data_IF_122564654119
#
_entry.id   IF_122564654119
#
_cell.length_a   1.000
_cell.length_b   1.000
_cell.length_c   1.000
_cell.angle_alpha   90.00
_cell.angle_beta   90.00
_cell.angle_gamma   90.00
#
_symmetry.space_group_name_H-M   'P 1'
#
loop_
_entity.id
_entity.type
_entity.pdbx_description
1 polymer ?
#
# COMPACT_ATOMS: atom_id res chain seq x y z
N UNK A 1 -20.32 35.78 22.32
CA UNK A 1 -20.55 35.16 21.41
C UNK A 1 -19.12 34.78 20.42
N UNK A 2 -17.94 35.85 20.51
CA UNK A 2 -16.78 35.62 20.13
C UNK A 2 -16.33 34.50 20.52
N UNK A 3 -16.41 34.09 21.32
CA UNK A 3 -15.09 32.65 22.63
C UNK A 3 -15.48 32.06 21.38
N UNK A 4 -16.89 31.20 21.37
CA UNK A 4 -17.30 30.04 20.93
C UNK A 4 -16.86 29.69 19.20
N UNK A 5 -16.70 30.87 18.70
CA UNK A 5 -16.11 30.75 17.26
C UNK A 5 -14.73 30.46 17.37
N UNK A 6 -14.07 31.36 18.18
CA UNK A 6 -12.67 31.08 17.81
C UNK A 6 -11.83 29.90 18.87
N UNK A 7 -13.11 29.60 19.65
CA UNK A 7 -12.27 27.79 20.22
C UNK A 7 -12.53 26.71 19.48
N UNK A 8 -13.81 26.98 18.52
CA UNK A 8 -13.88 25.75 17.35
C UNK A 8 -13.13 26.58 16.03
N UNK A 9 -12.54 27.36 15.96
CA UNK A 9 -11.31 27.17 15.16
C UNK A 9 -10.20 26.93 15.45
N UNK A 10 -10.05 27.15 17.12
CA UNK A 10 -8.73 26.10 17.47
C UNK A 10 -8.76 24.91 17.36
N UNK A 11 -10.12 24.71 18.07
CA UNK A 11 -9.96 23.11 17.73
C UNK A 11 -9.85 22.60 16.35
N UNK A 12 -10.78 23.05 15.57
CA UNK A 12 -10.28 22.57 14.21
C UNK A 12 -8.59 22.39 13.69
N UNK A 13 -8.06 23.68 14.01
CA UNK A 13 -6.84 23.94 14.03
C UNK A 13 -5.36 22.68 14.59
N UNK A 14 -5.97 22.49 16.23
CA UNK A 14 -5.24 21.46 16.48
C UNK A 14 -5.67 20.19 16.07
N UNK A 15 -6.66 19.41 15.86
CA UNK A 15 -7.12 18.28 15.06
C UNK A 15 -6.24 18.04 13.82
N UNK A 16 -6.80 19.48 12.76
CA UNK A 16 -5.94 18.95 12.03
C UNK A 16 -4.17 18.94 11.59
N UNK A 17 -3.59 19.73 12.81
CA UNK A 17 -2.00 19.35 12.63
C UNK A 17 -1.64 18.56 13.72
N UNK A 18 -2.48 17.68 14.28
CA UNK A 18 -2.08 16.55 15.07
C UNK A 18 -2.15 15.67 14.26
N UNK A 19 -3.63 15.57 13.23
CA UNK A 19 -4.29 14.44 12.08
C UNK A 19 -2.91 14.68 10.80
N UNK A 20 -2.29 15.61 10.95
CA UNK A 20 -1.49 15.46 9.78
C UNK A 20 -0.26 15.28 10.20
N UNK A 21 0.13 15.39 11.50
CA UNK A 21 1.32 15.00 11.85
C UNK A 21 1.77 13.31 11.90
N UNK A 22 -0.02 12.51 12.49
CA UNK A 22 -0.14 11.25 12.50
C UNK A 22 -0.02 10.62 11.35
N UNK A 23 -0.60 11.48 10.60
CA UNK A 23 -0.92 10.90 8.84
C UNK A 23 1.13 10.83 8.45
N UNK A 24 1.86 11.72 8.76
CA UNK A 24 3.50 12.19 8.02
C UNK A 24 4.40 11.02 8.57
N UNK A 25 3.75 10.39 9.43
CA UNK A 25 4.57 9.61 10.34
C UNK A 25 4.37 7.77 10.43
N UNK A 26 2.92 7.66 9.59
CA UNK A 26 2.34 6.23 9.48
C UNK A 26 3.42 5.67 8.21
N UNK A 27 3.61 4.45 8.96
CA UNK A 27 4.33 3.81 7.68
C UNK A 27 3.46 2.85 7.03
N UNK A 28 3.23 2.06 6.11
CA UNK A 28 2.21 1.25 5.71
C UNK A 28 2.49 0.08 6.44
N UNK A 29 1.70 -0.73 6.81
CA UNK A 29 1.25 -1.81 7.60
C UNK A 29 1.85 -3.05 6.69
N UNK A 30 1.31 -3.48 5.67
CA UNK A 30 1.63 -4.15 4.84
C UNK A 30 3.52 -4.48 4.75
N UNK A 31 3.53 -2.99 4.11
CA UNK A 31 5.31 -3.17 4.03
C UNK A 31 6.16 -3.32 5.06
N UNK A 32 5.48 -2.68 6.52
CA UNK A 32 5.79 -3.06 7.76
C UNK A 32 6.08 -4.53 8.07
N UNK A 33 5.26 -5.55 7.43
CA UNK A 33 5.69 -6.86 8.04
C UNK A 33 6.23 -7.66 7.14
N UNK A 34 7.16 -6.87 6.05
CA UNK A 34 8.23 -7.50 6.00
C UNK A 34 9.25 -6.85 6.17
N UNK A 35 9.22 -5.72 6.67
CA UNK A 35 10.38 -4.93 7.02
C UNK A 35 11.27 -5.96 7.99
N UNK A 36 12.64 -5.90 7.55
CA UNK A 36 13.71 -6.94 8.60
C UNK A 36 14.30 -7.81 7.14
N UNK A 37 13.59 -8.20 6.54
CA UNK A 37 13.19 -9.18 5.50
C UNK A 37 14.38 -9.13 4.53
N UNK A 38 14.66 -10.45 3.87
CA UNK A 38 14.92 -10.05 2.28
C UNK A 38 14.39 -10.20 1.45
N UNK A 39 13.75 -8.92 0.45
CA UNK A 39 12.90 -9.45 -0.46
C UNK A 39 13.47 -8.88 -1.65
N UNK A 40 12.58 -9.20 -2.69
CA UNK A 40 12.41 -8.88 -4.37
C UNK A 40 12.14 -7.70 -4.50
N UNK A 41 12.15 -6.47 -4.62
CA UNK A 41 11.42 -5.08 -5.68
C UNK A 41 10.94 -5.61 -7.03
N UNK A 42 10.06 -5.70 -7.79
CA UNK A 42 9.91 -5.70 -8.65
C UNK A 42 9.51 -4.71 -9.36
N UNK A 43 9.70 -3.89 -10.14
CA UNK A 43 9.56 -3.06 -10.73
C UNK A 43 8.65 -2.89 -12.43
N UNK A 44 7.61 -2.17 -12.56
CA UNK A 44 7.22 -2.19 -13.59
C UNK A 44 7.90 -1.94 -14.92
N UNK A 45 9.15 -1.53 -15.08
CA UNK A 45 10.19 -1.11 -15.97
C UNK A 45 10.33 -2.43 -16.04
N UNK A 46 10.13 -3.77 -15.32
CA UNK A 46 11.58 -4.91 -15.43
C UNK A 46 12.63 -5.01 -14.50
N UNK A 47 12.83 -3.89 -13.92
CA UNK A 47 14.24 -3.71 -12.93
C UNK A 47 13.61 -4.52 -11.95
N UNK A 48 14.92 -5.09 -11.11
CA UNK A 48 14.53 -5.98 -10.02
C UNK A 48 15.51 -5.96 -9.45
N UNK A 49 15.08 -5.31 -8.17
CA UNK A 49 16.16 -4.95 -6.74
C UNK A 49 16.03 -5.59 -5.52
N UNK A 50 17.01 -6.36 -4.83
CA UNK A 50 16.53 -7.37 -3.89
C UNK A 50 17.63 -6.79 -2.74
N UNK A 51 17.14 -6.88 -1.46
CA UNK A 51 17.76 -6.33 -0.41
C UNK A 51 16.92 -6.73 1.04
N UNK A 52 17.60 -6.16 2.48
CA UNK A 52 16.99 -6.38 3.47
C UNK A 52 15.85 -4.68 3.17
N UNK A 53 14.61 -4.92 3.14
CA UNK A 53 13.61 -4.13 3.46
C UNK A 53 13.86 -3.00 4.58
N UNK A 54 13.89 -2.09 4.57
CA UNK A 54 13.35 -0.92 5.74
C UNK A 54 12.57 -0.01 5.41
N UNK A 55 11.40 0.23 5.79
CA UNK A 55 10.11 0.60 5.84
C UNK A 55 10.40 2.41 6.61
N UNK A 56 10.19 3.61 6.32
CA UNK A 56 9.79 4.62 6.43
C UNK A 56 8.97 5.70 5.97
N UNK A 57 8.23 6.48 6.91
CA UNK A 57 7.07 7.02 6.78
C UNK A 57 7.00 7.94 5.02
N UNK A 58 8.16 7.83 4.49
CA UNK A 58 8.28 8.98 3.02
C UNK A 58 8.68 8.19 2.00
N UNK A 59 9.61 6.76 2.57
CA UNK A 59 9.68 5.46 1.86
C UNK A 59 10.10 4.28 1.63
N UNK A 60 11.18 3.72 1.12
CA UNK A 60 11.64 2.53 1.86
C UNK A 60 12.93 2.28 1.10
N UNK A 61 13.97 1.28 1.94
CA UNK A 61 15.06 1.44 1.42
C UNK A 61 15.30 0.05 1.89
N UNK A 62 16.17 -0.85 0.60
CA UNK A 62 16.91 -2.08 0.36
C UNK A 62 18.08 -1.89 0.58
N UNK A 63 18.46 -2.36 1.42
CA UNK A 63 19.88 -2.72 1.96
C UNK A 63 20.70 -3.75 1.57
N UNK A 64 21.55 -3.56 0.19
CA UNK A 64 22.03 -4.49 0.04
C UNK A 64 23.04 -5.48 1.10
N UNK A 65 23.05 -6.63 0.65
CA UNK A 65 23.78 -7.41 1.43
C UNK A 65 25.59 -7.36 1.17
N UNK A 66 25.62 -6.89 -0.22
CA UNK A 66 27.17 -6.65 -0.31
C UNK A 66 27.14 -5.50 -1.50
N UNK A 67 28.17 -5.07 -1.45
CA UNK A 67 28.15 -3.55 -2.36
C UNK A 67 28.19 -4.34 -3.45
N UNK A 68 27.28 -3.18 -4.37
CA UNK A 68 26.96 -3.51 -5.73
C UNK A 68 27.87 -1.99 -6.57
N UNK A 69 28.79 -2.96 -6.98
CA UNK A 69 29.20 -1.71 -8.14
C UNK A 69 28.33 -1.40 -9.24
N UNK A 70 28.13 -0.31 -9.58
CA UNK A 70 27.46 0.26 -10.48
C UNK A 70 28.54 0.33 -12.25
N UNK A 71 28.02 0.92 -12.84
CA UNK A 71 28.51 0.62 -14.16
C UNK A 71 29.20 2.09 -14.44
N UNK A 72 29.06 3.11 -13.43
CA UNK A 72 29.83 4.18 -13.56
C UNK A 72 30.58 4.29 -12.65
N UNK A 73 31.22 3.14 -11.97
CA UNK A 73 32.06 2.98 -10.86
C UNK A 73 32.10 3.24 -9.17
N UNK A 74 30.68 3.20 -8.60
CA UNK A 74 30.29 4.00 -7.82
C UNK A 74 30.09 2.88 -6.72
N UNK A 75 30.25 2.63 -5.32
CA UNK A 75 30.04 1.71 -4.33
C UNK A 75 28.62 1.67 -3.73
N UNK A 76 27.28 1.14 -4.00
CA UNK A 76 26.33 1.14 -4.07
C UNK A 76 25.65 0.58 -2.94
N UNK A 77 24.92 0.71 -1.42
CA UNK A 77 24.76 -0.02 -0.61
C UNK A 77 23.58 -0.71 -0.02
N UNK A 78 22.82 0.64 -0.54
CA UNK A 78 21.29 0.79 -0.57
C UNK A 78 20.41 1.44 -1.86
N UNK A 79 19.29 0.77 -2.20
CA UNK A 79 17.93 1.66 -3.18
C UNK A 79 17.20 1.87 -2.19
N UNK A 80 16.98 3.24 -2.90
CA UNK A 80 15.76 3.84 -1.67
C UNK A 80 15.08 4.37 -3.04
N UNK A 81 13.83 3.95 -2.08
CA UNK A 81 12.29 4.52 -3.16
C UNK A 81 11.35 5.51 -2.83
N UNK A 82 11.30 6.55 -3.43
CA UNK A 82 10.36 7.57 -2.24
C UNK A 82 9.05 7.08 -2.61
N UNK A 83 7.78 7.36 -1.79
CA UNK A 83 6.83 7.25 -1.48
C UNK A 83 5.76 7.72 -3.71
N UNK A 84 6.20 8.98 -3.98
CA UNK A 84 6.18 9.22 -5.06
C UNK A 84 6.22 8.47 -6.43
N UNK A 85 6.94 7.30 -6.27
CA UNK A 85 7.45 6.56 -7.17
C UNK A 85 6.92 4.87 -6.66
N UNK A 86 6.18 4.96 -5.75
CA UNK A 86 5.39 3.64 -5.66
C UNK A 86 4.69 3.66 -6.94
N UNK A 87 3.85 4.17 -7.44
CA UNK A 87 3.16 3.96 -8.64
C UNK A 87 4.24 2.67 -10.10
N UNK A 88 5.04 2.96 -9.72
CA UNK A 88 6.32 1.84 -10.50
C UNK A 88 6.36 0.31 -9.89
N UNK A 89 6.30 0.28 -8.85
CA UNK A 89 6.29 -0.68 -7.75
C UNK A 89 5.00 -2.08 -9.01
N UNK A 90 5.61 -2.84 -8.97
CA UNK A 90 4.75 -4.34 -9.56
C UNK A 90 4.76 -5.13 -8.38
N UNK A 91 5.80 -5.50 -7.73
CA UNK A 91 5.19 -6.54 -6.72
C UNK A 91 6.56 -6.92 -5.63
N UNK A 92 6.06 -6.29 -4.09
CA UNK A 92 7.55 -7.28 -3.29
C UNK A 92 7.33 -8.59 -3.36
N UNK A 93 8.28 -9.23 -2.94
CA UNK A 93 8.05 -10.86 -3.22
C UNK A 93 9.23 -11.28 -2.47
N UNK A 94 8.64 -12.13 -1.09
CA UNK A 94 9.73 -12.32 0.36
C UNK A 94 9.64 -14.12 -0.25
N UNK A 95 10.68 -14.55 -0.53
CA UNK A 95 10.90 -16.43 -0.54
C UNK A 95 11.28 -16.73 0.44
N UNK A 96 10.05 -17.61 0.85
CA UNK A 96 10.44 -18.66 2.29
C UNK A 96 11.78 -19.40 2.29
N UNK A 97 12.48 -19.62 1.04
CA UNK A 97 14.00 -20.31 1.66
C UNK A 97 14.70 -19.27 1.91
N UNK A 98 14.59 -17.88 1.81
CA UNK A 98 15.78 -16.59 1.71
C UNK A 98 15.28 -16.31 3.27
N UNK A 99 13.91 -16.62 4.12
CA UNK A 99 14.10 -16.39 5.50
C UNK A 99 15.10 -16.69 6.35
N UNK A 100 15.42 -16.28 7.22
CA UNK A 100 16.30 -16.25 9.00
C UNK A 100 15.05 -18.05 9.13
N UNK A 101 15.85 -18.28 10.67
CA UNK A 101 15.19 -19.42 11.03
C UNK A 101 14.52 -18.37 11.97
N UNK A 102 14.43 -17.70 12.41
CA UNK A 102 13.63 -16.12 13.54
C UNK A 102 12.73 -16.03 12.58
N UNK A 103 12.95 -15.28 11.59
CA UNK A 103 11.79 -15.19 10.45
C UNK A 103 10.81 -16.30 9.80
N UNK A 104 11.21 -17.54 9.81
CA UNK A 104 9.96 -18.73 9.86
C UNK A 104 8.93 -19.10 10.49
N UNK A 105 9.97 -18.51 11.76
CA UNK A 105 9.11 -18.80 13.21
C UNK A 105 8.11 -17.87 13.36
N UNK A 106 8.47 -16.30 13.41
CA UNK A 106 7.58 -15.27 13.16
C UNK A 106 6.69 -15.23 11.75
N UNK A 107 6.99 -15.83 10.77
CA UNK A 107 5.87 -15.99 9.46
C UNK A 107 4.98 -16.94 9.99
N UNK A 108 5.71 -18.30 10.89
CA UNK A 108 4.56 -19.44 11.06
C UNK A 108 3.58 -18.75 11.89
N UNK A 109 4.05 -17.65 13.02
CA UNK A 109 3.12 -17.54 14.32
C UNK A 109 1.60 -16.36 13.17
N UNK A 110 2.60 -15.61 12.28
CA UNK A 110 1.63 -14.52 11.58
C UNK A 110 0.32 -15.36 10.78
N UNK A 111 0.56 -16.32 10.31
CA UNK A 111 0.32 -17.37 9.61
C UNK A 111 -1.30 -17.87 10.14
N UNK A 112 -0.83 -18.30 11.50
CA UNK A 112 -1.66 -19.05 12.79
C UNK A 112 -2.68 -18.08 13.34
N UNK A 113 -2.15 -16.42 13.58
CA UNK A 113 -2.71 -15.29 13.74
C UNK A 113 -3.61 -15.31 12.82
N UNK A 114 -3.65 -15.47 11.58
CA UNK A 114 -4.45 -15.00 10.28
C UNK A 114 -5.53 -15.54 10.03
N UNK A 115 -5.07 -17.20 10.37
CA UNK A 115 -5.87 -18.05 10.17
C UNK A 115 -7.09 -17.77 11.08
N UNK A 116 -6.83 -17.84 12.64
CA UNK A 116 -7.18 -18.03 13.93
C UNK A 116 -6.91 -16.66 14.33
N UNK A 117 -7.81 -15.16 13.93
CA UNK A 117 -7.63 -13.99 14.86
C UNK A 117 -8.41 -13.92 16.16
N UNK A 118 -7.81 -13.69 17.01
CA UNK A 118 -8.40 -13.66 18.89
C UNK A 118 -9.28 -12.67 18.55
N UNK A 119 -10.00 -12.44 19.83
CA UNK A 119 -10.67 -11.54 19.98
C UNK A 119 -10.32 -10.06 19.80
N UNK A 120 -9.70 -9.64 20.48
CA UNK A 120 -8.53 -8.01 20.51
C UNK A 120 -8.09 -8.00 19.04
N UNK A 121 -7.73 -9.06 18.34
CA UNK A 121 -6.93 -8.25 16.98
C UNK A 121 -8.61 -8.11 16.20
N UNK A 122 -9.46 -8.83 16.04
CA UNK A 122 -10.82 -8.47 15.66
C UNK A 122 -11.61 -7.21 16.14
N UNK A 123 -11.00 -7.13 17.74
CA UNK A 123 -11.71 -5.34 18.07
C UNK A 123 -10.98 -4.19 17.33
N UNK A 124 -9.54 -4.12 17.56
CA UNK A 124 -8.56 -3.89 17.01
C UNK A 124 -8.93 -3.10 15.72
N UNK A 125 -9.19 -3.96 14.83
CA UNK A 125 -9.69 -4.08 13.25
C UNK A 125 -10.77 -2.66 13.02
N UNK A 126 -11.41 -4.06 13.87
CA UNK A 126 -13.07 -2.73 13.80
C UNK A 126 -13.00 -1.54 14.25
N UNK A 127 -11.93 -1.08 15.09
CA UNK A 127 -12.06 0.33 15.91
C UNK A 127 -11.08 0.91 14.72
N UNK A 128 -10.32 -0.18 14.06
CA UNK A 128 -9.38 0.86 12.97
C UNK A 128 -10.39 1.53 11.81
N UNK A 129 -11.02 0.02 11.54
CA UNK A 129 -12.30 0.30 10.39
C UNK A 129 -12.88 1.23 10.35
N UNK A 130 -13.47 1.65 11.24
CA UNK A 130 -14.72 2.64 11.83
C UNK A 130 -14.13 4.12 11.92
N UNK A 131 -12.56 4.08 12.55
CA UNK A 131 -11.89 5.11 12.39
C UNK A 131 -11.68 5.57 10.68
N UNK A 132 -11.16 4.69 9.53
CA UNK A 132 -10.76 4.66 8.22
C UNK A 132 -11.93 5.14 7.70
N UNK A 133 -13.26 5.02 7.79
CA UNK A 133 -14.51 5.07 7.25
C UNK A 133 -14.86 6.68 7.77
N UNK A 134 -14.34 6.84 8.88
CA UNK A 134 -15.05 8.41 9.30
C UNK A 134 -14.22 9.56 9.08
N UNK A 135 -12.72 8.91 8.58
CA UNK A 135 -12.02 10.01 7.98
C UNK A 135 -12.19 10.12 5.94
N UNK A 136 -12.57 8.79 5.57
CA UNK A 136 -12.58 8.73 4.18
C UNK A 136 -14.05 9.68 4.34
N UNK A 137 -14.39 9.24 4.87
CA UNK A 137 -16.15 10.35 5.14
C UNK A 137 -16.00 11.89 5.13
N UNK A 138 -15.12 12.18 6.04
CA UNK A 138 -14.60 13.30 6.15
C UNK A 138 -13.61 14.15 4.74
N UNK A 139 -12.82 13.24 4.05
CA UNK A 139 -12.22 13.71 2.90
C UNK A 139 -13.23 14.32 2.08
N UNK A 140 -14.40 13.12 1.77
CA UNK A 140 -14.86 13.17 0.48
C UNK A 140 -16.08 14.54 1.25
N UNK A 141 -16.64 14.79 2.33
CA UNK A 141 -17.34 16.19 2.47
C UNK A 141 -16.16 17.52 1.96
N UNK A 142 -14.78 16.98 2.33
CA UNK A 142 -13.78 18.23 2.01
C UNK A 142 -13.87 18.22 0.59
N UNK A 143 -13.43 16.89 -0.29
CA UNK A 143 -13.67 17.71 -1.05
C UNK A 143 -14.79 18.18 -2.22
N UNK A 144 -16.13 17.81 -1.79
CA UNK A 144 -16.89 18.30 -2.16
C UNK A 144 -17.32 19.67 -1.99
N UNK A 145 -16.52 20.01 -1.16
CA UNK A 145 -16.58 21.59 -0.37
C UNK A 145 -15.75 22.73 -1.67
N UNK A 146 -14.79 21.82 -1.15
CA UNK A 146 -13.81 22.51 -2.61
C UNK A 146 -14.04 22.80 -3.91
N UNK A 147 -14.69 21.53 -4.25
CA UNK A 147 -15.24 21.09 -5.92
C UNK A 147 -16.07 22.71 -6.14
N UNK A 148 -16.92 22.39 -5.16
CA UNK A 148 -18.22 23.82 -4.93
C UNK A 148 -17.75 24.97 -4.92
N UNK A 149 -16.93 25.13 -3.88
CA UNK A 149 -15.39 26.51 -3.85
C UNK A 149 -15.13 27.02 -5.34
N UNK A 150 -14.51 25.93 -6.29
CA UNK A 150 -13.86 26.02 -7.28
C UNK A 150 -14.88 26.51 -8.56
N UNK A 151 -15.52 25.87 -8.38
CA UNK A 151 -17.26 25.99 -9.27
C UNK A 151 -17.77 27.57 -9.39
N UNK A 152 -17.70 28.55 -8.42
CA UNK A 152 -18.12 29.54 -7.72
C UNK A 152 -16.92 30.71 -8.46
N UNK A 153 -15.80 30.35 -8.26
CA UNK A 153 -14.49 30.92 -8.69
C UNK A 153 -14.56 30.82 -10.28
N UNK A 154 -15.24 29.61 -10.99
CA UNK A 154 -15.08 29.52 -12.33
C UNK A 154 -16.14 30.67 -13.52
N UNK A 155 -17.45 31.09 -12.46
CA UNK A 155 -18.28 31.44 -12.67
C UNK A 155 -17.62 32.93 -13.10
N UNK A 156 -16.83 33.50 -13.23
CA UNK A 156 -15.63 34.73 -13.69
C UNK A 156 -14.39 34.54 -14.91
N UNK A 157 -14.38 33.63 -15.85
CA UNK A 157 -14.06 33.75 -17.00
C UNK A 157 -12.87 33.49 -17.08
N UNK A 158 -11.88 32.48 -16.96
CA UNK A 158 -10.57 32.55 -17.49
C UNK A 158 -10.54 30.87 -17.97
N UNK A 159 -10.81 30.60 -18.91
CA UNK A 159 -11.14 29.35 -19.88
C UNK A 159 -9.80 29.04 -20.52
N UNK A 160 -8.90 28.88 -20.29
CA UNK A 160 -7.89 28.33 -21.36
C UNK A 160 -6.89 27.33 -20.44
N UNK A 161 -6.14 26.61 -21.56
CA UNK A 161 -5.32 25.46 -20.78
C UNK A 161 -5.21 24.47 -19.79
N UNK A 162 -6.28 24.39 -18.75
CA UNK A 162 -5.66 23.74 -17.70
C UNK A 162 -6.90 22.43 -17.94
N UNK A 163 -7.32 22.13 -18.60
CA UNK A 163 -8.26 20.98 -18.68
C UNK A 163 -7.93 19.77 -18.89
N UNK A 164 -6.51 19.48 -19.52
CA UNK A 164 -5.96 18.80 -19.55
C UNK A 164 -4.99 18.31 -18.36
N UNK A 165 -4.47 18.59 -17.51
CA UNK A 165 -4.22 18.57 -16.16
C UNK A 165 -5.43 18.22 -15.16
N UNK A 166 -6.61 18.72 -15.51
CA UNK A 166 -7.90 18.52 -14.10
C UNK A 166 -8.13 17.27 -14.85
N UNK A 167 -8.05 16.48 -15.99
CA UNK A 167 -8.86 15.38 -16.58
C UNK A 167 -7.52 14.44 -15.91
N UNK A 168 -5.99 14.86 -16.07
CA UNK A 168 -5.63 13.76 -15.54
C UNK A 168 -5.52 13.13 -14.24
N UNK A 169 -5.86 14.43 -13.72
CA UNK A 169 -6.23 14.31 -11.82
C UNK A 169 -6.81 13.80 -11.63
N UNK A 170 -8.43 13.84 -12.77
CA UNK A 170 -9.18 13.27 -11.88
C UNK A 170 -9.58 11.67 -12.41
N UNK A 171 -7.94 11.05 -13.67
CA UNK A 171 -7.90 10.05 -14.13
C UNK A 171 -7.18 9.26 -12.92
N UNK A 172 -6.44 10.03 -12.30
CA UNK A 172 -5.67 9.98 -11.00
C UNK A 172 -6.11 9.70 -9.89
N UNK A 173 -7.16 10.38 -9.37
CA UNK A 173 -7.77 10.90 -8.39
C UNK A 173 -8.96 9.20 -8.45
N UNK A 174 -9.73 8.85 -9.31
CA UNK A 174 -10.74 7.91 -9.79
C UNK A 174 -9.72 6.83 -9.43
N UNK A 175 -8.31 6.45 -10.11
CA UNK A 175 -7.89 5.04 -9.85
C UNK A 175 -7.11 4.99 -8.43
N UNK A 176 -7.29 6.04 -7.46
CA UNK A 176 -6.86 6.30 -6.17
C UNK A 176 -7.70 6.39 -4.82
N UNK A 177 -8.80 6.56 -5.56
CA UNK A 177 -10.40 6.02 -5.02
C UNK A 177 -10.44 4.80 -3.95
N UNK A 178 -9.54 3.73 -4.01
CA UNK A 178 -9.10 2.91 -3.03
C UNK A 178 -9.23 3.21 -1.81
N UNK A 179 -10.56 3.23 -1.20
CA UNK A 179 -10.94 3.46 0.64
C UNK A 179 -9.91 2.72 1.60
N UNK A 180 -9.47 3.09 2.03
CA UNK A 180 -8.61 2.66 3.17
C UNK A 180 -9.26 1.25 3.89
N UNK A 181 -10.60 1.53 3.79
CA UNK A 181 -11.78 0.30 4.50
C UNK A 181 -12.46 -0.48 2.88
N UNK A 182 -12.16 -1.92 2.92
CA UNK A 182 -12.89 -2.34 1.81
C UNK A 182 -13.58 -3.55 2.34
N UNK A 183 -14.87 -3.52 2.28
CA UNK A 183 -15.42 -4.65 3.11
C UNK A 183 -15.52 -6.05 2.15
N UNK A 184 -15.03 -6.31 1.37
CA UNK A 184 -15.11 -7.76 0.38
C UNK A 184 -13.72 -8.04 0.74
N UNK A 185 -12.60 -6.70 0.70
CA UNK A 185 -11.21 -7.43 1.26
C UNK A 185 -11.20 -7.96 2.54
N UNK A 186 -11.93 -7.25 3.34
CA UNK A 186 -12.04 -7.36 4.97
C UNK A 186 -12.61 -8.65 5.65
N UNK A 187 -13.72 -9.39 4.94
CA UNK A 187 -14.39 -9.88 5.09
C UNK A 187 -13.80 -11.38 4.74
N UNK A 188 -12.86 -11.60 3.88
CA UNK A 188 -12.20 -12.71 3.35
C UNK A 188 -10.38 -12.79 3.76
N UNK A 189 -10.14 -11.69 4.45
CA UNK A 189 -9.37 -12.32 5.17
C UNK A 189 -9.06 -13.50 5.90
N UNK A 190 -7.63 -14.39 6.18
CA UNK A 190 -7.56 -15.43 6.54
C UNK A 190 -7.84 -16.21 5.39
N UNK A 191 -8.68 -16.02 4.55
CA UNK A 191 -9.41 -17.05 3.62
C UNK A 191 -8.15 -17.18 2.30
N UNK A 192 -8.12 -17.90 1.49
CA UNK A 192 -7.33 -19.08 0.42
C UNK A 192 -8.54 -17.82 -0.96
N UNK A 193 -7.29 -16.92 -1.82
CA UNK A 193 -8.07 -16.40 -2.87
C UNK A 193 -7.10 -16.35 -3.85
N UNK A 194 -7.75 -15.91 -5.33
CA UNK A 194 -7.25 -15.89 -6.32
C UNK A 194 -6.57 -14.25 -6.65
N UNK A 195 -5.62 -14.00 -6.69
CA UNK A 195 -4.88 -12.44 -6.84
C UNK A 195 -4.78 -12.74 -8.21
N UNK A 196 -5.42 -11.67 -8.81
CA UNK A 196 -5.02 -11.25 -10.01
C UNK A 196 -4.02 -9.95 -10.20
N UNK A 197 -2.83 -10.29 -10.93
CA UNK A 197 -1.44 -9.27 -10.98
C UNK A 197 -1.48 -8.85 -12.33
N UNK A 198 -1.26 -7.35 -12.60
CA UNK A 198 -1.50 -7.13 -14.12
C UNK A 198 0.53 -6.37 -14.02
N UNK A 199 0.70 -7.04 -15.18
CA UNK A 199 1.81 -7.06 -15.59
C UNK A 199 2.07 -6.79 -17.07
N UNK A 200 2.05 -5.47 -17.40
CA UNK A 200 2.23 -4.70 -18.27
C UNK A 200 0.29 -4.88 -19.31
N UNK A 201 0.95 -5.65 -20.55
CA UNK A 201 -0.82 -5.99 -21.22
C UNK A 201 -1.10 -7.60 -20.80
N UNK A 202 -0.61 -8.25 -19.66
CA UNK A 202 -1.00 -9.56 -19.19
C UNK A 202 -1.43 -9.39 -17.86
N UNK A 203 -2.24 -10.22 -17.39
CA UNK A 203 -2.92 -10.71 -16.35
C UNK A 203 -2.48 -11.97 -15.61
N UNK A 204 -2.08 -12.18 -14.60
CA UNK A 204 -1.51 -13.39 -13.70
C UNK A 204 -2.25 -14.37 -12.68
N UNK A 205 -2.36 -14.71 -12.55
CA UNK A 205 -3.56 -15.51 -11.61
C UNK A 205 -2.43 -15.93 -10.24
N UNK A 206 -2.53 -15.53 -9.33
CA UNK A 206 -1.77 -16.38 -7.68
C UNK A 206 -2.75 -17.02 -7.01
N UNK A 207 -2.45 -18.54 -6.50
CA UNK A 207 -3.36 -18.50 -5.60
C UNK A 207 -2.41 -18.25 -4.15
N UNK A 208 -3.54 -18.35 -3.28
CA UNK A 208 -2.30 -17.52 -1.86
C UNK A 208 -3.60 -17.24 -0.36
N UNK A 209 -3.08 -16.38 0.55
CA UNK A 209 -4.04 -16.75 1.65
C UNK A 209 -3.85 -14.85 1.84
N UNK A 210 -5.26 -14.19 1.85
CA UNK A 210 -4.99 -12.75 1.76
C UNK A 210 -5.16 -12.30 3.64
N UNK A 211 -3.38 -11.77 4.03
CA UNK A 211 -3.37 -11.80 5.12
C UNK A 211 -3.65 -10.25 5.54
N UNK A 212 -3.42 -9.72 4.90
CA UNK A 212 -4.20 -7.67 5.22
C UNK A 212 -4.41 -7.13 4.05
N UNK A 213 -4.69 -5.81 3.60
CA UNK A 213 -4.58 -4.84 3.24
C UNK A 213 -4.46 -3.21 3.80
N UNK A 214 -4.10 -2.23 2.73
CA UNK A 214 -3.92 -1.45 3.26
C UNK A 214 -5.01 -0.42 2.19
N UNK A 215 -4.84 1.23 2.46
CA UNK A 215 -4.85 1.89 1.02
C UNK A 215 -3.99 1.74 -0.33
N UNK A 216 -3.04 1.53 -0.33
CA UNK A 216 -1.77 1.67 -1.44
C UNK A 216 -1.79 0.03 -1.69
N UNK A 217 -2.01 -1.14 -0.50
CA UNK A 217 -0.99 -2.42 -0.79
C UNK A 217 -2.16 -3.55 -0.41
N UNK A 218 -1.96 -4.72 -1.17
CA UNK A 218 -3.06 -5.81 -0.35
C UNK A 218 -1.38 -7.12 -0.27
N UNK A 219 -1.43 -7.56 1.08
CA UNK A 219 -0.79 -8.44 0.97
C UNK A 219 -1.11 -10.30 1.41
N UNK A 220 -0.29 -10.61 -0.02
CA UNK A 220 -0.86 -12.29 -0.07
C UNK A 220 0.19 -13.62 0.22
N UNK A 221 -0.04 -14.35 1.46
CA UNK A 221 1.01 -15.31 1.49
C UNK A 221 0.78 -16.58 1.02
N UNK A 222 1.98 -17.19 1.11
CA UNK A 222 1.91 -19.04 0.50
C UNK A 222 1.89 -18.86 -0.80
N UNK A 223 2.49 -17.91 -1.82
CA UNK A 223 1.84 -17.76 -3.29
C UNK A 223 2.79 -18.99 -4.00
N UNK A 224 2.47 -19.73 -4.87
CA UNK A 224 3.72 -20.65 -5.75
C UNK A 224 4.08 -19.45 -6.65
N UNK A 225 5.29 -18.84 -6.35
CA UNK A 225 5.90 -18.28 -7.68
C UNK A 225 7.26 -18.68 -8.83
N UNK A 226 6.93 -18.43 -10.15
CA UNK A 226 8.13 -18.50 -10.84
C UNK A 226 8.38 -17.10 -10.92
N UNK A 227 9.62 -16.83 -11.15
CA UNK A 227 10.12 -15.38 -12.04
C UNK A 227 9.96 -15.97 -13.55
N UNK A 228 10.89 -16.70 -13.86
CA UNK A 228 10.75 -17.56 -15.30
C UNK A 228 10.42 -18.49 -15.72
N UNK A 229 9.86 -18.77 -17.24
CA UNK A 229 9.31 -19.85 -17.69
C UNK A 229 9.65 -21.72 -17.04
N UNK A 230 10.94 -21.41 -17.49
CA UNK A 230 12.51 -21.99 -17.05
C UNK A 230 12.74 -22.61 -15.33
N UNK A 231 12.30 -21.47 -14.31
CA UNK A 231 12.39 -21.78 -13.44
C UNK A 231 11.59 -23.01 -12.59
N UNK A 232 12.08 -23.39 -11.35
CA UNK A 232 10.82 -23.88 -10.40
C UNK A 232 10.08 -22.99 -9.62
N UNK A 233 8.54 -23.38 -9.20
CA UNK A 233 7.72 -22.75 -8.65
C UNK A 233 8.52 -22.72 -7.09
N UNK A 234 8.49 -21.56 -6.35
CA UNK A 234 9.43 -21.44 -5.17
C UNK A 234 7.83 -20.56 -4.08
N UNK A 235 8.37 -21.00 -3.19
CA UNK A 235 6.96 -20.44 -2.07
C UNK A 235 7.70 -19.27 -1.98
N UNK A 236 6.80 -18.18 -1.69
CA UNK A 236 6.71 -16.69 -1.32
C UNK A 236 5.55 -15.90 -0.95
N UNK A 237 5.54 -15.15 -0.42
CA UNK A 237 4.73 -14.10 0.39
C UNK A 237 4.71 -12.78 -0.58
N UNK A 238 3.66 -12.39 -1.24
CA UNK A 238 3.43 -11.43 -2.02
C UNK A 238 2.74 -10.03 -1.29
N UNK A 239 3.31 -9.04 -1.40
CA UNK A 239 2.81 -7.45 -1.17
C UNK A 239 2.92 -6.65 -2.90
N UNK A 240 1.49 -6.10 -3.18
CA UNK A 240 1.11 -5.90 -4.64
C UNK A 240 0.20 -4.62 -4.16
N UNK A 241 0.42 -3.20 -5.07
CA UNK A 241 0.13 -2.25 -4.62
C UNK A 241 -1.56 -3.19 -5.50
N UNK A 242 -2.66 -2.08 -4.61
CA UNK A 242 -4.27 -1.93 -5.29
C UNK A 242 -4.36 -1.69 -6.63
N UNK A 243 -3.32 -1.07 -7.07
CA UNK A 243 -3.50 -0.27 -8.72
C UNK A 243 -3.48 -1.59 -9.32
N UNK A 244 -2.62 -2.44 -9.15
CA UNK A 244 -2.58 -3.54 -9.67
C UNK A 244 -2.47 -5.30 -9.48
N UNK A 245 -3.03 -5.43 -8.22
CA UNK A 245 -3.59 -6.45 -7.82
C UNK A 245 -5.18 -6.41 -7.49
N UNK A 246 -5.66 -7.49 -8.10
CA UNK A 246 -7.38 -7.41 -7.52
C UNK A 246 -7.18 -8.85 -6.93
N UNK A 247 -8.15 -9.18 -6.07
CA UNK A 247 -8.58 -10.01 -5.71
C UNK A 247 -10.03 -10.51 -6.41
N UNK A 248 -9.81 -11.64 -6.92
CA UNK A 248 -11.22 -11.63 -7.77
C UNK A 248 -12.08 -12.98 -7.43
N UNK A 249 -11.61 -13.95 -6.65
CA UNK A 249 -11.85 -15.24 -6.49
C UNK A 249 -11.55 -15.75 -5.16
N UNK A 250 -12.14 -16.55 -4.19
CA UNK A 250 -11.93 -17.46 -3.01
C UNK A 250 -11.21 -18.69 -3.68
N UNK A 251 -10.31 -18.93 -3.60
CA UNK A 251 -10.02 -20.67 -4.50
C UNK A 251 -10.33 -21.43 -2.75
N UNK A 252 -10.25 -22.70 -3.06
CA UNK A 252 -10.28 -23.80 -1.92
C UNK A 252 -9.14 -24.52 -1.66
#
# INVERSE_FOLDING_TARGET
MPDTFLITIVFIALTTLVAAFVKGKSKDRCLVDFSGDLVNLEMADGKVVWGRLNVESTGLELLYKEKHHDEDGHDEYSYMLYKSEFARILAFVRYHEQLSEEGKKERQQEIERTYHPGFFRRLKRKIRNFFSTVRDSILEVVNLFIGQAKRITFAQGVLTSQDKYVSQMKEKIVGLSATAYEPLLEKNIGRKVVLELIRGDKTIEYVGVLKDYTQEFIEVLDIAYKKDVNQEFKRADFIVPRSLGIIRHLAE
#
